data_IF_235936039509
#
_entry.id   IF_235936039509
#
_cell.length_a   1.000
_cell.length_b   1.000
_cell.length_c   1.000
_cell.angle_alpha   90.00
_cell.angle_beta   90.00
_cell.angle_gamma   90.00
#
_symmetry.space_group_name_H-M   'P 1'
#
loop_
_entity.id
_entity.type
_entity.pdbx_description
1 polymer ?
#
# COMPACT_ATOMS: atom_id res chain seq x y z
N UNK A 1 -8.33 16.80 10.60
CA UNK A 1 -7.33 16.31 9.43
C UNK A 1 -7.42 15.05 8.97
N UNK A 2 -7.58 14.65 8.25
CA UNK A 2 -7.83 13.54 7.62
C UNK A 2 -6.71 12.88 6.96
N UNK A 3 -6.76 11.43 7.79
CA UNK A 3 -5.50 10.30 7.25
C UNK A 3 -5.64 9.85 6.08
N UNK A 4 -4.95 9.94 5.13
CA UNK A 4 -4.69 9.67 3.61
C UNK A 4 -3.96 8.09 3.53
N UNK A 5 -3.43 7.27 4.37
CA UNK A 5 -3.12 5.87 4.69
C UNK A 5 -4.26 4.84 4.51
N UNK A 6 -4.00 3.99 3.49
CA UNK A 6 -4.62 2.86 3.14
C UNK A 6 -4.35 1.95 4.31
N UNK A 7 -5.36 0.92 4.39
CA UNK A 7 -5.63 -0.17 5.50
C UNK A 7 -4.95 -1.27 5.13
N UNK A 8 -3.85 -1.83 4.54
CA UNK A 8 -3.23 -2.66 4.52
C UNK A 8 -3.20 -4.29 5.31
N UNK A 9 -4.10 -4.28 5.92
CA UNK A 9 -3.83 -5.26 7.45
C UNK A 9 -4.71 -6.46 7.10
N UNK A 10 -5.76 -6.30 6.45
CA UNK A 10 -6.39 -7.56 5.66
C UNK A 10 -5.66 -7.81 4.42
N UNK A 11 -5.44 -7.21 3.45
CA UNK A 11 -4.86 -7.21 2.34
C UNK A 11 -4.34 -8.44 2.15
N UNK A 12 -3.41 -8.87 2.63
CA UNK A 12 -3.03 -10.31 2.68
C UNK A 12 -4.28 -11.55 3.14
N UNK A 13 -4.72 -11.37 3.77
CA UNK A 13 -5.73 -11.90 3.36
C UNK A 13 -6.97 -12.41 2.73
N UNK A 14 -7.18 -10.75 2.37
CA UNK A 14 -8.45 -10.59 1.06
C UNK A 14 -7.93 -11.63 0.04
N UNK A 15 -6.84 -11.06 -0.29
CA UNK A 15 -5.65 -11.80 -1.75
C UNK A 15 -5.38 -13.05 -1.09
N UNK A 16 -5.86 -13.85 -0.69
CA UNK A 16 -5.60 -15.29 -0.05
C UNK A 16 -3.75 -15.45 -0.48
N UNK A 17 -3.23 -14.45 -0.22
CA UNK A 17 -1.59 -14.53 -0.44
C UNK A 17 -0.61 -14.64 1.08
N UNK A 18 0.36 -15.46 1.02
CA UNK A 18 1.10 -16.25 1.99
C UNK A 18 2.67 -16.01 1.66
N UNK A 19 2.84 -15.66 3.02
CA UNK A 19 4.18 -15.16 2.46
C UNK A 19 5.25 -16.42 2.96
N UNK A 20 5.79 -17.10 1.76
CA UNK A 20 6.66 -18.41 1.51
C UNK A 20 8.05 -18.48 1.59
N UNK A 21 8.63 -18.76 2.22
CA UNK A 21 10.04 -18.80 2.76
C UNK A 21 10.78 -19.73 1.64
N UNK A 22 10.25 -20.55 0.61
CA UNK A 22 10.64 -21.75 -0.16
C UNK A 22 10.13 -21.40 -1.75
N UNK A 23 10.80 -21.75 -2.37
CA UNK A 23 10.56 -21.68 -3.80
C UNK A 23 9.71 -22.77 -4.13
N UNK A 24 9.50 -23.25 -5.73
CA UNK A 24 8.90 -24.35 -5.83
C UNK A 24 9.63 -25.39 -6.19
N UNK A 25 11.21 -25.43 -5.99
CA UNK A 25 11.86 -26.42 -5.88
C UNK A 25 12.26 -26.93 -4.43
N UNK A 26 11.26 -25.69 -3.43
CA UNK A 26 11.91 -26.05 -1.72
C UNK A 26 13.04 -24.97 -1.32
N UNK A 27 13.67 -24.74 -2.32
CA UNK A 27 15.42 -24.04 -1.84
C UNK A 27 14.82 -22.72 -0.67
N UNK A 28 15.35 -22.65 0.08
CA UNK A 28 15.32 -21.53 1.49
C UNK A 28 15.29 -20.15 0.29
N UNK A 29 14.05 -19.49 0.49
CA UNK A 29 14.35 -17.70 0.05
C UNK A 29 14.98 -17.11 1.13
N UNK A 30 16.30 -16.15 0.60
CA UNK A 30 16.19 -15.23 1.78
C UNK A 30 15.82 -13.65 0.72
N UNK A 31 14.74 -13.67 1.24
CA UNK A 31 14.24 -11.95 0.55
C UNK A 31 14.60 -11.12 0.98
N UNK A 32 15.01 -10.49 2.15
CA UNK A 32 15.83 -9.40 2.57
C UNK A 32 16.85 -8.83 1.79
N UNK A 33 17.67 -9.81 2.06
CA UNK A 33 19.45 -9.54 1.53
C UNK A 33 19.52 -10.05 0.56
N UNK A 34 19.23 -10.87 0.04
CA UNK A 34 19.86 -11.65 -1.40
C UNK A 34 18.90 -11.26 -2.97
N UNK A 35 17.78 -11.05 -2.88
CA UNK A 35 17.00 -10.81 -3.79
C UNK A 35 17.26 -9.33 -4.45
N UNK A 36 17.84 -9.37 -5.83
CA UNK A 36 18.46 -8.37 -6.61
C UNK A 36 17.40 -7.95 -7.81
N UNK A 37 16.48 -9.07 -7.92
CA UNK A 37 15.22 -8.84 -9.25
C UNK A 37 14.09 -9.67 -8.88
N UNK A 38 12.92 -9.07 -9.05
CA UNK A 38 11.91 -9.39 -8.70
C UNK A 38 10.85 -8.79 -9.80
N UNK A 39 10.13 -9.83 -10.30
CA UNK A 39 9.24 -9.93 -11.67
C UNK A 39 7.63 -10.41 -11.45
N UNK A 40 6.83 -10.37 -11.70
CA UNK A 40 5.55 -10.53 -11.59
C UNK A 40 4.83 -10.82 -12.99
N UNK A 41 4.47 -12.04 -13.11
CA UNK A 41 3.84 -12.25 -14.72
C UNK A 41 2.24 -12.80 -14.20
N UNK A 42 2.13 -13.52 -13.51
CA UNK A 42 0.75 -13.97 -12.92
C UNK A 42 0.39 -14.03 -11.60
N UNK A 43 -1.01 -13.98 -11.19
CA UNK A 43 -1.45 -13.58 -9.70
C UNK A 43 -0.83 -14.80 -8.79
N UNK A 44 -0.75 -14.12 -7.51
CA UNK A 44 -0.34 -15.72 -7.08
C UNK A 44 1.24 -16.23 -6.98
N UNK A 45 2.16 -15.73 -7.97
CA UNK A 45 3.61 -16.23 -8.09
C UNK A 45 4.52 -14.58 -8.63
N UNK A 46 5.52 -15.18 -8.13
CA UNK A 46 6.94 -14.08 -8.49
C UNK A 46 7.65 -14.99 -9.07
N UNK A 47 8.38 -14.16 -9.88
CA UNK A 47 9.71 -14.65 -10.06
C UNK A 47 11.10 -13.68 -9.51
N UNK A 48 12.15 -14.46 -9.34
CA UNK A 48 13.17 -13.83 -8.37
C UNK A 48 14.44 -14.23 -9.23
N UNK A 49 15.39 -13.58 -8.98
CA UNK A 49 17.06 -13.82 -8.91
C UNK A 49 18.05 -13.05 -7.81
N UNK A 50 19.07 -13.83 -7.37
CA UNK A 50 19.48 -13.27 -7.03
C UNK A 50 20.84 -12.73 -7.09
N UNK A 51 21.10 -12.33 -8.14
CA UNK A 51 22.46 -11.67 -9.27
C UNK A 51 21.84 -10.99 -10.13
N UNK A 52 22.49 -9.78 -10.15
CA UNK A 52 22.19 -8.99 -11.46
C UNK A 52 22.58 -9.40 -12.65
N UNK A 53 23.31 -10.66 -12.92
CA UNK A 53 23.40 -11.04 -14.39
C UNK A 53 22.24 -11.66 -15.23
N UNK A 54 21.67 -10.59 -16.41
CA UNK A 54 21.05 -11.33 -17.42
C UNK A 54 20.54 -12.85 -17.65
N UNK A 55 21.59 -13.10 -17.73
CA UNK A 55 21.93 -14.89 -18.02
C UNK A 55 21.18 -15.73 -17.22
N UNK A 56 21.59 -15.39 -15.90
CA UNK A 56 21.00 -16.30 -14.63
C UNK A 56 19.50 -16.52 -14.65
N UNK A 57 18.75 -17.66 -14.62
CA UNK A 57 17.45 -18.04 -15.33
C UNK A 57 16.90 -17.22 -13.68
N UNK A 58 15.74 -17.54 -13.81
CA UNK A 58 15.01 -17.00 -12.72
C UNK A 58 14.36 -18.15 -11.54
N UNK A 59 13.85 -17.89 -10.69
CA UNK A 59 13.35 -18.66 -10.04
C UNK A 59 12.13 -18.33 -9.52
N UNK A 60 11.15 -19.34 -9.37
CA UNK A 60 9.96 -19.08 -8.90
C UNK A 60 9.29 -19.22 -7.91
N UNK A 61 8.35 -18.47 -7.45
CA UNK A 61 7.84 -18.46 -5.98
C UNK A 61 6.04 -18.56 -6.19
N UNK A 62 5.68 -19.69 -5.80
CA UNK A 62 4.41 -19.35 -5.22
C UNK A 62 3.58 -19.16 -3.91
N UNK A 63 3.46 -17.74 -4.09
CA UNK A 63 2.57 -17.34 -2.63
C UNK A 63 1.24 -17.69 -2.77
N UNK A 64 0.18 -18.08 -3.40
CA UNK A 64 -0.87 -18.81 -3.39
C UNK A 64 -1.19 -19.41 -2.24
N UNK A 65 -2.38 -19.35 -1.46
CA UNK A 65 -2.59 -20.76 -0.71
C UNK A 65 -2.33 -21.97 -1.02
N UNK A 66 -3.22 -22.27 -2.25
CA UNK A 66 -3.86 -23.42 -2.64
C UNK A 66 -2.33 -24.00 -3.81
N UNK A 67 -2.02 -24.55 -3.76
CA UNK A 67 -0.50 -24.91 -4.73
C UNK A 67 -1.08 -25.77 -5.75
N UNK A 68 -2.30 -26.55 -6.04
CA UNK A 68 -2.85 -27.26 -7.10
C UNK A 68 -3.76 -26.34 -7.52
N UNK A 69 -4.83 -24.75 -7.24
CA UNK A 69 -5.59 -24.29 -8.44
C UNK A 69 -4.33 -23.31 -8.96
N UNK A 70 -5.20 -23.24 -10.01
CA UNK A 70 -4.99 -21.34 -10.92
C UNK A 70 -5.25 -20.42 -10.48
N UNK A 71 -4.25 -19.36 -9.82
CA UNK A 71 -4.37 -18.23 -8.66
C UNK A 71 -5.02 -17.27 -9.78
N UNK A 72 -6.75 -17.33 -9.44
CA UNK A 72 -7.37 -16.56 -9.43
C UNK A 72 -7.99 -15.48 -8.61
N UNK A 73 -8.07 -14.39 -8.36
CA UNK A 73 -8.37 -13.02 -7.67
C UNK A 73 -10.20 -13.28 -8.22
N UNK A 74 -11.08 -13.83 -7.59
CA UNK A 74 -12.57 -13.64 -8.05
C UNK A 74 -12.87 -11.92 -8.07
N UNK A 75 -12.55 -11.37 -7.06
CA UNK A 75 -13.20 -10.07 -7.33
C UNK A 75 -12.02 -8.81 -7.18
N UNK A 76 -12.29 -7.54 -8.05
CA UNK A 76 -10.66 -6.63 -7.55
C UNK A 76 -11.16 -6.29 -6.31
N UNK A 77 -9.93 -6.46 -5.40
CA UNK A 77 -9.85 -5.91 -3.90
C UNK A 77 -10.02 -4.42 -4.15
N UNK A 78 -10.90 -3.51 -3.43
CA UNK A 78 -10.73 -2.58 -3.02
C UNK A 78 -9.66 -2.19 -1.76
N UNK A 79 -8.34 -1.66 -1.24
CA UNK A 79 -7.83 -1.42 0.33
C UNK A 79 -8.46 0.28 0.30
N UNK A 80 -9.83 0.00 1.57
CA UNK A 80 -10.01 1.03 1.91
C UNK A 80 -9.22 1.97 2.57
N UNK A 81 -9.27 3.32 2.10
CA UNK A 81 -8.71 4.56 3.01
C UNK A 81 -9.41 4.87 4.76
N UNK A 82 -8.16 4.94 5.41
CA UNK A 82 -8.67 4.58 6.99
C UNK A 82 -8.63 6.07 7.05
N UNK A 83 -10.16 6.41 6.78
CA UNK A 83 -10.41 7.39 7.74
C UNK A 83 -10.68 7.79 9.03
N UNK A 84 -9.39 8.31 9.42
CA UNK A 84 -9.47 8.71 11.13
C UNK A 84 -9.05 9.92 10.87
N UNK A 85 -10.20 10.43 12.15
CA UNK A 85 -10.30 11.86 12.08
C UNK A 85 -9.53 11.74 13.61
N UNK A 86 -7.89 12.04 12.61
CA UNK A 86 -6.65 12.55 13.46
C UNK A 86 -6.64 13.93 14.17
N UNK A 87 -6.80 14.15 15.54
CA UNK A 87 -6.32 15.10 16.62
C UNK A 87 -7.56 16.59 15.87
N UNK A 88 -8.08 17.22 17.52
CA UNK A 88 -8.47 18.36 17.17
C UNK A 88 -7.80 19.30 16.73
N UNK A 89 -7.93 20.26 15.71
CA UNK A 89 -7.01 22.28 15.81
C UNK A 89 -7.81 22.63 17.19
N UNK A 90 -6.95 22.89 18.16
CA UNK A 90 -6.70 23.80 19.09
C UNK A 90 -7.37 24.83 18.51
N UNK A 91 -8.03 25.96 19.36
CA UNK A 91 -8.73 27.19 18.92
C UNK A 91 -7.11 28.49 18.62
N UNK A 92 -5.81 28.48 18.51
CA UNK A 92 -5.12 29.05 18.70
C UNK A 92 -4.84 28.85 16.99
N UNK A 93 -4.90 27.62 16.79
CA UNK A 93 -4.11 27.39 15.12
C UNK A 93 -5.73 27.08 13.85
N UNK A 94 -6.70 27.47 14.77
CA UNK A 94 -8.15 27.63 13.62
C UNK A 94 -8.47 29.58 13.04
N UNK A 95 -7.89 30.25 14.41
CA UNK A 95 -7.36 31.24 14.46
C UNK A 95 -6.37 31.71 13.52
N UNK A 96 -5.15 31.09 13.42
CA UNK A 96 -4.17 31.41 12.56
C UNK A 96 -4.71 31.04 11.23
N UNK A 97 -5.37 29.86 11.16
CA UNK A 97 -6.14 29.72 10.00
C UNK A 97 -6.76 30.74 9.09
N UNK A 98 -7.73 31.44 9.69
CA UNK A 98 -8.66 32.66 9.52
C UNK A 98 -7.94 33.33 8.67
N UNK A 99 -6.45 34.20 9.90
CA UNK A 99 -5.81 35.12 9.49
C UNK A 99 -4.76 34.85 8.04
N UNK A 100 -4.32 33.88 7.71
CA UNK A 100 -3.68 32.83 6.58
C UNK A 100 -4.42 33.02 5.67
N UNK A 101 -6.08 32.86 5.39
CA UNK A 101 -7.41 33.15 4.79
C UNK A 101 -6.87 33.96 3.77
N UNK A 102 -6.47 35.67 4.43
CA UNK A 102 -6.36 36.69 3.67
C UNK A 102 -5.31 36.52 2.65
N UNK A 103 -4.56 35.96 2.72
CA UNK A 103 -3.13 35.63 1.71
C UNK A 103 -3.29 34.63 1.03
N UNK A 104 -3.89 33.79 1.04
CA UNK A 104 -4.22 32.43 0.05
C UNK A 104 -5.25 33.03 -1.28
N UNK A 105 -4.69 32.84 -2.31
CA UNK A 105 -5.36 32.95 -3.49
C UNK A 105 -6.94 32.20 -3.51
N UNK A 106 -7.99 33.34 -3.90
CA UNK A 106 -9.12 32.48 -4.15
C UNK A 106 -9.27 31.60 -4.60
N UNK A 107 -8.71 30.81 -5.23
CA UNK A 107 -8.73 29.72 -6.36
C UNK A 107 -8.39 28.57 -5.36
N UNK A 108 -7.67 28.48 -4.11
CA UNK A 108 -7.41 27.55 -2.99
C UNK A 108 -7.76 28.09 -1.51
N UNK A 109 -8.74 28.75 -1.55
CA UNK A 109 -9.56 29.56 -0.18
C UNK A 109 -10.55 27.99 0.01
N UNK A 110 -11.35 28.15 -0.59
CA UNK A 110 -12.46 26.73 -0.19
C UNK A 110 -11.97 25.72 0.20
N UNK A 111 -10.65 24.91 0.19
CA UNK A 111 -10.05 23.72 1.18
C UNK A 111 -9.90 24.44 2.56
N UNK A 112 -9.37 25.55 2.58
CA UNK A 112 -9.32 26.20 3.75
C UNK A 112 -10.62 26.79 5.30
N UNK A 113 -11.65 27.27 4.17
CA UNK A 113 -12.77 27.32 4.43
C UNK A 113 -13.78 25.68 4.69
N UNK A 114 -13.44 25.20 4.29
CA UNK A 114 -13.76 23.82 4.59
C UNK A 114 -13.95 23.30 5.93
N UNK A 115 -12.35 23.44 6.21
CA UNK A 115 -11.20 23.06 7.06
C UNK A 115 -11.92 23.68 8.43
N UNK A 116 -12.20 25.38 8.35
CA UNK A 116 -12.79 26.11 9.27
C UNK A 116 -14.30 25.51 9.85
N UNK A 117 -15.42 25.38 8.59
CA UNK A 117 -16.76 24.87 8.67
C UNK A 117 -16.85 23.30 9.08
N UNK A 118 -15.78 22.50 9.01
CA UNK A 118 -15.74 21.22 9.85
C UNK A 118 -15.91 21.27 11.62
N UNK A 119 -15.31 22.44 11.71
CA UNK A 119 -15.06 22.98 12.88
C UNK A 119 -15.82 24.18 13.99
N UNK A 120 -16.22 24.66 13.48
CA UNK A 120 -17.57 25.43 13.81
C UNK A 120 -18.80 24.69 13.86
#
# INVERSE_FOLDING_TARGET
MTQHFRVTDTVEADMKLYNRKRDVNKNKIQFRNSIKWIRVEEYGSYLFKTTYDEYTPFQKVNIYNKLRETPSLESAITISRLFRKTGSLKQPKLENLREQLKYVPDQHKWWYQHILDEYE
#
